data_IF_321016695695
#
_entry.id   IF_321016695695
#
_cell.length_a   1.000
_cell.length_b   1.000
_cell.length_c   1.000
_cell.angle_alpha   90.00
_cell.angle_beta   90.00
_cell.angle_gamma   90.00
#
_symmetry.space_group_name_H-M   'P 1'
#
loop_
_entity.id
_entity.type
_entity.pdbx_description
1 polymer ?
#
# COMPACT_ATOMS: atom_id res chain seq x y z
N UNK A 1 13.22 -18.08 6.11
CA UNK A 1 12.56 -17.76 4.81
C UNK A 1 11.34 -19.34 5.25
N UNK A 2 10.27 -18.66 4.91
CA UNK A 2 8.97 -19.85 5.22
C UNK A 2 8.43 -20.11 3.52
N UNK A 3 9.43 -20.08 2.37
CA UNK A 3 8.67 -20.43 1.26
C UNK A 3 8.93 -19.49 0.22
N UNK A 4 8.99 -19.79 -0.97
CA UNK A 4 9.32 -19.51 -2.41
C UNK A 4 8.34 -19.42 -3.40
N UNK A 5 8.69 -18.15 -3.97
CA UNK A 5 7.53 -17.97 -5.02
C UNK A 5 8.20 -19.07 -6.63
N UNK A 6 7.83 -19.59 -7.29
CA UNK A 6 8.65 -20.54 -8.34
C UNK A 6 8.15 -20.55 -9.81
N UNK A 7 8.37 -21.18 -10.20
CA UNK A 7 8.32 -21.52 -12.02
C UNK A 7 7.28 -19.75 -12.52
N UNK A 8 6.52 -20.03 -13.35
CA UNK A 8 5.31 -18.52 -13.94
C UNK A 8 5.08 -17.71 -12.60
N UNK A 9 4.88 -18.08 -11.47
CA UNK A 9 4.52 -17.54 -10.44
C UNK A 9 5.33 -16.01 -10.09
N UNK A 10 4.24 -15.04 -10.07
CA UNK A 10 4.76 -13.71 -10.21
C UNK A 10 4.37 -13.07 -8.83
N UNK A 11 5.08 -12.69 -8.34
CA UNK A 11 4.95 -11.42 -6.76
C UNK A 11 5.56 -10.41 -6.83
N UNK A 12 5.04 -9.12 -6.20
CA UNK A 12 5.77 -8.05 -5.91
C UNK A 12 5.95 -7.65 -4.66
N UNK A 13 6.12 -7.32 -4.00
CA UNK A 13 5.86 -6.97 -2.47
C UNK A 13 4.75 -5.47 -2.39
N UNK A 14 5.11 -4.66 -2.99
CA UNK A 14 4.29 -3.80 -3.41
C UNK A 14 2.42 -3.67 -3.98
N UNK A 15 2.38 -4.92 -3.99
CA UNK A 15 1.07 -6.08 -3.96
C UNK A 15 0.30 -6.29 -2.47
N UNK A 16 1.22 -6.76 -1.96
CA UNK A 16 1.11 -7.15 -0.48
C UNK A 16 0.84 -6.05 0.45
N UNK A 17 -0.20 -6.59 1.57
CA UNK A 17 0.07 -5.52 2.59
C UNK A 17 -0.44 -6.14 3.90
N UNK A 18 -0.19 -6.45 5.02
CA UNK A 18 -0.39 -6.46 6.41
C UNK A 18 -1.68 -5.37 7.07
N UNK A 19 -3.00 -6.10 7.41
CA UNK A 19 -3.31 -5.26 7.95
C UNK A 19 -3.48 -5.58 9.26
N UNK A 20 -2.88 -6.73 9.87
CA UNK A 20 -3.09 -7.18 11.42
C UNK A 20 -2.46 -8.22 10.91
N UNK A 21 -1.51 -8.51 12.35
CA UNK A 21 -0.84 -9.78 12.07
C UNK A 21 -1.62 -11.23 11.61
N UNK A 22 -2.20 -11.36 11.32
CA UNK A 22 -3.20 -12.38 10.82
C UNK A 22 -3.72 -12.27 9.67
N UNK A 23 -3.68 -10.81 8.97
CA UNK A 23 -4.42 -10.65 7.51
C UNK A 23 -3.78 -9.76 6.68
N UNK A 24 -3.32 -10.61 5.52
CA UNK A 24 -2.51 -10.42 4.45
C UNK A 24 -3.65 -9.71 3.53
N UNK A 25 -3.63 -8.53 2.36
CA UNK A 25 -4.14 -8.27 1.37
C UNK A 25 -3.06 -8.19 -0.14
N UNK A 26 -3.46 -8.98 -0.49
CA UNK A 26 -2.59 -9.32 -1.81
C UNK A 26 -3.65 -8.56 -3.12
N UNK A 27 -2.77 -7.55 -3.74
CA UNK A 27 -3.36 -7.17 -5.15
C UNK A 27 -2.52 -8.32 -6.38
N UNK A 28 -4.04 -8.50 -7.37
CA UNK A 28 -3.44 -8.85 -8.15
C UNK A 28 -3.53 -8.11 -9.32
N UNK A 29 -2.51 -8.31 -10.61
CA UNK A 29 -2.78 -7.26 -11.61
C UNK A 29 -1.56 -7.74 -12.75
N UNK A 30 -0.50 -6.60 -12.91
CA UNK A 30 -0.23 -6.72 -14.32
C UNK A 30 1.41 -7.73 -13.79
N UNK A 31 1.79 -7.32 -12.28
CA UNK A 31 2.87 -7.27 -11.43
C UNK A 31 2.80 -8.51 -10.65
N UNK A 32 1.75 -9.09 -10.02
CA UNK A 32 1.36 -10.21 -9.42
C UNK A 32 0.43 -10.44 -10.07
N UNK A 33 0.43 -12.14 -10.79
CA UNK A 33 -0.29 -12.76 -11.46
C UNK A 33 -1.02 -13.90 -10.16
N UNK A 34 -2.13 -14.91 -10.85
CA UNK A 34 -2.69 -16.12 -9.74
C UNK A 34 -1.96 -16.68 -9.44
N UNK A 35 -1.06 -17.12 -10.38
CA UNK A 35 0.02 -18.54 -9.75
C UNK A 35 0.75 -17.92 -8.50
N UNK A 36 1.36 -16.75 -8.58
CA UNK A 36 1.87 -15.80 -7.37
C UNK A 36 1.28 -15.53 -6.13
N UNK A 37 -0.20 -15.27 -6.20
CA UNK A 37 -1.48 -15.51 -5.42
C UNK A 37 -1.52 -17.13 -4.89
N UNK A 38 -1.70 -17.94 -5.44
CA UNK A 38 -2.30 -19.03 -5.65
C UNK A 38 -0.59 -19.98 -4.42
N UNK A 39 0.74 -19.09 -4.66
CA UNK A 39 1.53 -19.96 -3.56
C UNK A 39 1.88 -18.84 -2.89
N UNK A 40 1.48 -17.83 -2.63
CA UNK A 40 1.21 -17.23 -1.36
C UNK A 40 0.56 -17.67 -0.32
N UNK A 41 -0.64 -17.81 -0.83
CA UNK A 41 -1.81 -18.07 -0.14
C UNK A 41 -1.43 -19.44 0.55
N UNK A 42 -1.04 -20.38 -0.14
CA UNK A 42 -0.69 -21.86 0.30
C UNK A 42 0.75 -21.82 1.23
N UNK A 43 1.88 -20.92 1.01
CA UNK A 43 2.41 -20.81 2.37
C UNK A 43 2.37 -19.84 3.69
N UNK A 44 1.28 -18.98 3.67
CA UNK A 44 0.88 -18.50 4.48
C UNK A 44 -0.33 -19.16 5.21
N UNK A 45 -1.14 -20.12 4.57
CA UNK A 45 -2.31 -20.43 5.08
C UNK A 45 -2.07 -21.45 6.28
N UNK A 46 -0.76 -22.30 6.35
CA UNK A 46 -0.92 -23.69 7.60
C UNK A 46 -0.20 -22.76 8.52
N UNK A 47 0.21 -20.95 8.52
CA UNK A 47 0.60 -20.21 9.52
C UNK A 47 -0.62 -19.27 9.95
N UNK A 48 -1.99 -20.28 9.99
CA UNK A 48 -3.19 -19.21 10.24
C UNK A 48 -3.65 -17.54 9.68
N UNK A 49 -2.39 -17.71 8.72
CA UNK A 49 -3.28 -16.35 8.39
C UNK A 49 -3.92 -15.82 7.00
N UNK A 50 -4.93 -15.55 7.28
CA UNK A 50 -6.09 -14.95 5.99
C UNK A 50 -5.32 -13.98 5.00
N UNK A 51 -5.63 -14.80 3.94
CA UNK A 51 -5.25 -13.74 2.76
C UNK A 51 -6.29 -13.46 1.84
N UNK A 52 -6.65 -11.72 1.50
CA UNK A 52 -7.79 -11.74 0.50
C UNK A 52 -7.02 -11.00 -0.23
N UNK A 53 -7.54 -11.56 -1.80
CA UNK A 53 -7.02 -11.09 -2.95
C UNK A 53 -8.14 -10.12 -4.16
N UNK A 54 -7.33 -9.07 -4.60
CA UNK A 54 -8.16 -7.93 -5.10
C UNK A 54 -7.61 -7.81 -6.19
N UNK A 55 -8.68 -7.57 -7.63
CA UNK A 55 -7.69 -7.24 -8.85
C UNK A 55 -8.11 -5.77 -8.56
N UNK A 56 -6.49 -5.24 -9.15
CA UNK A 56 -6.41 -4.41 -9.26
C UNK A 56 -6.55 -3.49 -10.47
N UNK A 57 -7.27 -2.33 -10.58
CA UNK A 57 -7.75 -1.44 -11.67
C UNK A 57 -6.59 -1.40 -12.97
N UNK A 58 -6.94 -1.41 -13.98
CA UNK A 58 -5.93 -1.38 -15.54
C UNK A 58 -5.47 0.32 -15.43
N UNK A 59 -5.94 1.30 -14.88
CA UNK A 59 -5.47 2.36 -14.68
C UNK A 59 -4.71 2.99 -16.28
N UNK A 60 -3.46 2.94 -16.17
CA UNK A 60 -2.54 3.25 -17.58
C UNK A 60 -2.27 2.17 -17.95
N UNK A 61 -2.65 0.59 -17.83
CA UNK A 61 -2.05 -0.20 -18.35
C UNK A 61 -1.20 -0.81 -18.39
N UNK A 62 -0.18 -2.30 -18.55
CA UNK A 62 1.06 -2.76 -18.12
C UNK A 62 2.00 -1.89 -18.13
N UNK A 63 2.48 -0.71 -18.79
CA UNK A 63 3.48 0.13 -19.11
C UNK A 63 3.63 0.59 -17.20
N UNK A 64 2.37 1.09 -16.86
CA UNK A 64 2.32 1.93 -15.76
C UNK A 64 2.61 1.11 -14.39
N UNK A 65 3.48 1.26 -13.31
CA UNK A 65 3.73 0.49 -12.32
C UNK A 65 2.56 0.47 -10.94
N UNK A 66 1.41 0.31 -11.41
CA UNK A 66 0.83 0.29 -10.36
C UNK A 66 0.06 -1.18 -9.52
N UNK A 67 0.83 -0.87 -7.76
CA UNK A 67 0.98 -2.00 -6.79
C UNK A 67 -0.42 -1.62 -6.49
N UNK A 68 -0.86 -2.70 -5.41
CA UNK A 68 -2.13 -2.45 -4.29
C UNK A 68 -1.44 -0.91 -3.68
N UNK A 69 -0.21 -0.66 -3.15
CA UNK A 69 0.41 0.05 -2.31
C UNK A 69 0.19 1.38 -2.74
N UNK A 70 0.76 1.38 -4.25
CA UNK A 70 0.04 3.04 -5.20
C UNK A 70 -1.40 3.72 -4.91
N UNK A 71 -2.13 2.30 -4.07
CA UNK A 71 -3.88 2.84 -3.88
C UNK A 71 -3.87 3.55 -2.30
N UNK A 72 -3.34 2.19 -1.41
CA UNK A 72 -3.54 2.44 -0.21
C UNK A 72 -2.04 2.33 0.62
N UNK A 73 -2.22 3.35 1.81
CA UNK A 73 -1.13 3.13 2.98
C UNK A 73 -1.59 3.27 3.59
N UNK A 74 -1.52 2.47 4.97
CA UNK A 74 -1.51 2.26 6.29
C UNK A 74 -1.11 3.39 7.07
N UNK A 75 -1.93 4.43 7.83
CA UNK A 75 -0.41 5.55 8.34
C UNK A 75 -1.14 5.27 9.99
N UNK A 76 -2.00 4.80 10.74
CA UNK A 76 -2.61 4.35 12.07
C UNK A 76 -2.87 3.06 11.91
N UNK A 77 -3.12 2.61 13.17
CA UNK A 77 -3.70 1.28 13.58
C UNK A 77 -5.10 1.09 12.69
N UNK A 78 -5.83 1.78 12.57
CA UNK A 78 -7.32 1.76 12.24
C UNK A 78 -7.36 2.95 11.22
N UNK A 79 -6.50 4.00 10.87
CA UNK A 79 -6.66 4.69 9.44
C UNK A 79 -5.94 4.19 8.55
N UNK A 80 -6.12 4.48 7.44
CA UNK A 80 -5.33 4.26 5.81
C UNK A 80 -5.84 5.43 5.22
N UNK A 81 -4.45 5.92 4.22
CA UNK A 81 -4.62 7.12 3.25
C UNK A 81 -5.07 5.93 2.29
N UNK A 82 -6.37 6.10 1.57
CA UNK A 82 -6.02 5.66 0.04
C UNK A 82 -6.75 6.23 -1.00
N UNK A 83 -6.48 6.15 -2.10
CA UNK A 83 -7.56 6.61 -3.47
C UNK A 83 -8.58 6.45 -3.76
N UNK A 84 -9.86 6.71 -3.58
CA UNK A 84 -11.11 5.80 -3.56
C UNK A 84 -11.36 5.93 -5.07
N UNK A 85 -10.99 6.70 -6.09
CA UNK A 85 -11.46 6.21 -7.31
C UNK A 85 -10.96 4.94 -7.98
N UNK A 86 -9.61 4.30 -7.73
CA UNK A 86 -9.44 3.09 -7.61
C UNK A 86 -9.16 2.20 -7.02
N UNK A 87 -9.51 2.57 -5.72
CA UNK A 87 -9.67 1.66 -4.83
C UNK A 87 -10.48 0.37 -4.95
N UNK A 88 -10.07 -1.23 -5.26
CA UNK A 88 -11.28 -2.10 -5.49
C UNK A 88 -11.87 -1.86 -4.50
N UNK A 89 -13.40 -2.30 -4.95
CA UNK A 89 -14.62 -1.92 -3.64
C UNK A 89 -15.04 -3.36 -2.81
N UNK A 90 -14.24 -4.59 -3.52
CA UNK A 90 -13.90 -5.51 -2.32
C UNK A 90 -13.24 -4.99 -1.17
N UNK A 91 -12.74 -4.68 -1.81
CA UNK A 91 -11.21 -3.70 -0.58
C UNK A 91 -11.94 -2.73 0.58
N UNK A 92 -12.10 -1.73 -0.46
CA UNK A 92 -13.04 -0.76 0.33
C UNK A 92 -14.25 -1.09 1.30
N UNK A 93 -15.03 -2.69 0.97
CA UNK A 93 -15.95 -3.06 1.75
C UNK A 93 -15.56 -3.61 3.13
N UNK A 94 -14.11 -4.60 2.92
CA UNK A 94 -12.76 -5.44 3.87
C UNK A 94 -12.55 -4.04 4.92
N UNK A 95 -11.95 -3.08 4.53
CA UNK A 95 -11.93 -2.21 5.26
C UNK A 95 -12.81 -1.32 6.14
N UNK A 96 -13.64 -1.29 5.53
CA UNK A 96 -14.77 -0.77 6.79
C UNK A 96 -15.23 -1.87 7.42
N UNK A 97 -15.30 -2.98 7.21
CA UNK A 97 -15.94 -3.98 8.00
C UNK A 97 -14.66 -4.22 9.06
N UNK A 98 -13.24 -3.96 8.74
CA UNK A 98 -12.30 -4.33 9.78
C UNK A 98 -12.06 -3.02 10.75
N UNK A 99 -12.54 -1.69 10.72
CA UNK A 99 -13.20 -0.96 11.55
C UNK A 99 -12.08 0.54 10.79
N UNK A 100 -11.77 0.15 9.62
CA UNK A 100 -10.90 1.79 8.99
C UNK A 100 -11.35 2.84 8.81
N UNK A 101 -10.79 3.93 9.14
CA UNK A 101 -11.24 5.35 8.64
C UNK A 101 -10.32 5.55 7.36
N UNK A 102 -10.99 5.58 6.55
CA UNK A 102 -10.59 6.24 5.31
C UNK A 102 -10.08 7.69 4.84
N UNK A 103 -9.08 8.10 4.73
CA UNK A 103 -8.75 9.54 3.99
C UNK A 103 -8.24 9.16 2.69
N UNK A 104 -8.99 9.93 2.23
CA UNK A 104 -8.92 10.19 0.17
C UNK A 104 -7.85 11.01 0.07
N UNK A 105 -6.84 10.76 -0.74
CA UNK A 105 -5.88 11.36 -1.45
C UNK A 105 -6.64 11.95 -2.27
N UNK A 106 -6.08 13.58 -2.58
CA UNK A 106 -6.43 14.38 -3.19
C UNK A 106 -6.19 13.97 -4.89
N UNK A 107 -7.41 14.15 -5.66
CA UNK A 107 -6.90 13.42 -7.24
C UNK A 107 -6.34 14.73 -7.88
N UNK A 108 -5.78 15.57 -7.63
CA UNK A 108 -4.91 16.08 -8.08
C UNK A 108 -3.50 16.09 -7.88
N UNK A 109 -3.31 15.56 -6.46
CA UNK A 109 -1.61 15.38 -5.71
C UNK A 109 -1.22 13.96 -6.56
N UNK A 110 -2.66 12.70 -6.44
CA UNK A 110 -2.16 11.89 -6.75
C UNK A 110 -1.87 11.68 -9.10
N UNK A 111 -2.87 12.25 -9.28
CA UNK A 111 -2.05 12.13 -10.55
C UNK A 111 -0.63 13.10 -10.59
N UNK A 112 -0.60 14.17 -10.21
CA UNK A 112 0.58 15.09 -10.36
C UNK A 112 1.61 14.34 -9.54
N UNK A 113 1.54 13.64 -9.02
CA UNK A 113 2.61 13.15 -8.26
C UNK A 113 3.01 11.68 -9.12
N UNK A 114 2.50 10.78 -9.95
CA UNK A 114 2.60 9.33 -10.82
C UNK A 114 2.18 8.97 -9.34
N UNK A 115 1.23 8.98 -8.88
CA UNK A 115 1.00 8.07 -7.82
C UNK A 115 1.33 7.75 -6.26
N UNK A 116 2.05 8.58 -6.14
CA UNK A 116 3.44 9.02 -4.32
C UNK A 116 2.55 9.76 -3.97
N UNK A 117 1.36 10.52 -4.05
CA UNK A 117 0.52 10.91 -2.90
C UNK A 117 0.19 9.80 -1.93
N UNK A 118 -0.17 8.48 -2.35
CA UNK A 118 -0.68 7.79 -1.18
C UNK A 118 0.80 6.66 -0.77
N UNK A 119 1.79 7.35 -1.22
CA UNK A 119 3.15 6.35 -0.78
C UNK A 119 4.02 7.62 0.58
N UNK A 120 2.96 6.85 1.55
CA UNK A 120 3.03 7.01 3.02
C UNK A 120 3.75 6.30 3.61
N UNK A 121 4.56 6.31 4.72
CA UNK A 121 5.31 5.32 5.59
C UNK A 121 5.21 5.34 6.77
N UNK A 122 4.52 4.85 7.78
CA UNK A 122 4.21 5.02 8.90
C UNK A 122 5.52 4.08 9.30
N UNK A 123 6.40 5.29 10.45
CA UNK A 123 7.29 4.47 11.00
C UNK A 123 6.69 3.80 12.45
N UNK A 124 5.83 4.06 13.02
CA UNK A 124 5.13 3.89 13.80
C UNK A 124 3.32 4.11 13.98
N UNK A 125 2.27 3.73 14.83
CA UNK A 125 1.03 4.29 14.67
C UNK A 125 0.66 5.75 14.44
N UNK A 126 0.00 6.49 13.73
CA UNK A 126 0.23 7.91 13.78
C UNK A 126 1.43 9.14 13.35
N UNK A 127 2.68 7.75 13.18
CA UNK A 127 3.82 9.34 12.78
C UNK A 127 4.19 8.38 11.66
N UNK A 128 4.00 9.07 10.42
CA UNK A 128 4.42 8.85 9.14
C UNK A 128 5.67 10.04 8.36
N UNK A 129 5.98 9.43 7.27
CA UNK A 129 6.94 10.09 6.42
C UNK A 129 6.28 10.54 4.85
N UNK A 130 6.02 11.31 4.53
CA UNK A 130 5.95 11.38 2.97
C UNK A 130 7.08 12.35 2.01
N UNK A 131 7.14 12.31 1.04
CA UNK A 131 7.85 12.97 0.06
C UNK A 131 6.92 14.27 0.21
N UNK A 132 7.96 15.70 0.10
CA UNK A 132 7.95 17.08 0.06
C UNK A 132 6.94 17.28 -1.74
N UNK A 133 6.50 18.39 -1.23
CA UNK A 133 5.23 18.96 -2.65
C UNK A 133 3.95 18.42 -2.96
N UNK A 134 3.34 18.00 -1.94
CA UNK A 134 2.01 17.23 -1.62
C UNK A 134 1.72 17.77 -0.32
N UNK A 135 0.84 19.02 -0.68
CA UNK A 135 0.32 19.93 0.91
C UNK A 135 -0.87 19.77 0.94
N UNK A 136 -2.02 19.60 0.47
CA UNK A 136 -3.37 18.73 0.05
C UNK A 136 -3.29 17.47 0.98
N UNK A 137 -2.33 16.40 0.86
CA UNK A 137 -2.44 15.45 1.30
C UNK A 137 -1.96 15.29 2.56
N UNK A 138 -0.84 16.19 2.82
CA UNK A 138 -0.45 16.43 4.29
C UNK A 138 -1.29 17.02 5.10
N UNK A 139 -2.10 17.72 4.62
CA UNK A 139 -3.13 18.62 5.41
C UNK A 139 -4.43 17.61 5.59
N UNK A 140 -4.59 16.97 4.71
CA UNK A 140 -5.64 15.75 4.89
C UNK A 140 -4.99 14.52 6.28
N UNK A 141 -3.82 14.40 6.12
CA UNK A 141 -3.22 13.65 7.07
C UNK A 141 -3.18 13.99 8.75
N UNK A 142 -3.06 15.74 8.54
CA UNK A 142 -3.02 16.28 9.99
C UNK A 142 -4.08 16.38 10.63
N UNK A 143 -5.06 16.58 9.85
CA UNK A 143 -6.64 17.36 10.24
C UNK A 143 -7.19 15.75 10.70
N UNK A 144 -6.21 14.44 10.46
CA UNK A 144 -7.19 13.09 11.38
C UNK A 144 -6.16 12.70 12.48
N UNK A 145 -4.86 13.93 12.67
CA UNK A 145 -4.38 13.78 13.98
C UNK A 145 -2.77 12.87 13.64
N UNK A 146 -3.18 12.64 12.45
CA UNK A 146 -1.33 12.06 11.95
C UNK A 146 -0.27 12.70 11.66
N UNK A 147 0.95 12.68 12.49
CA UNK A 147 1.93 13.26 12.59
C UNK A 147 3.52 12.84 11.19
N UNK A 148 3.22 14.01 10.10
CA UNK A 148 3.99 13.82 9.10
C UNK A 148 4.80 14.62 9.15
N UNK A 149 6.01 13.60 8.82
CA UNK A 149 7.30 14.23 8.13
C UNK A 149 7.47 13.95 6.97
N UNK A 150 8.20 15.83 6.12
CA UNK A 150 8.43 15.59 5.08
C UNK A 150 9.75 15.36 4.28
N UNK A 151 9.93 14.85 3.35
CA UNK A 151 11.33 15.01 3.15
C UNK A 151 11.51 15.59 1.35
N UNK A 152 12.77 15.90 0.81
CA UNK A 152 12.85 16.20 -0.23
C UNK A 152 13.26 14.64 -1.17
N UNK A 153 12.19 14.49 -2.01
CA UNK A 153 11.82 13.37 -2.71
C UNK A 153 12.39 13.29 -4.16
N UNK A 154 12.77 14.68 -4.21
CA UNK A 154 13.00 14.76 -5.90
C UNK A 154 14.05 14.08 -6.73
N UNK A 155 15.54 13.90 -6.29
CA UNK A 155 16.72 12.45 -6.52
C UNK A 155 15.92 11.03 -6.45
N UNK A 156 15.74 10.82 -5.29
CA UNK A 156 15.18 10.21 -4.90
C UNK A 156 14.09 8.79 -5.51
N UNK A 157 13.19 9.76 -5.39
CA UNK A 157 11.81 9.02 -5.07
C UNK A 157 11.04 9.31 -6.71
N UNK A 158 10.75 10.63 -6.92
CA UNK A 158 10.46 11.02 -8.42
C UNK A 158 11.39 10.57 -9.57
N UNK A 159 12.62 10.60 -9.29
CA UNK A 159 13.20 10.00 -10.18
C UNK A 159 13.68 8.41 -10.69
N UNK A 160 13.77 8.07 -9.42
CA UNK A 160 13.18 6.34 -9.41
C UNK A 160 12.03 5.76 -9.44
N UNK A 161 10.66 6.99 -9.65
CA UNK A 161 9.05 6.45 -9.56
C UNK A 161 8.97 5.44 -8.53
N UNK A 162 9.18 5.48 -7.42
CA UNK A 162 9.28 5.27 -6.46
C UNK A 162 9.46 5.87 -4.94
N UNK A 163 8.12 5.88 -4.27
CA UNK A 163 8.21 6.70 -2.96
C UNK A 163 8.66 5.64 -1.29
N UNK A 164 8.28 6.16 -0.40
CA UNK A 164 9.33 5.44 1.10
C UNK A 164 8.67 4.26 1.16
N UNK A 165 7.68 4.01 0.90
CA UNK A 165 7.27 2.44 1.08
C UNK A 165 7.74 1.30 -0.03
N UNK A 166 7.52 2.00 -1.62
CA UNK A 166 8.91 1.33 -2.69
C UNK A 166 10.27 1.10 -1.92
N UNK A 167 10.92 1.94 -1.33
CA UNK A 167 12.24 1.66 -0.97
C UNK A 167 12.64 1.43 0.38
N UNK A 168 12.03 0.69 1.14
CA UNK A 168 11.83 0.16 2.40
C UNK A 168 11.01 -0.94 2.37
N UNK A 169 11.16 -1.79 2.90
CA UNK A 169 10.32 -3.10 3.68
C UNK A 169 10.57 -3.56 5.66
N UNK A 170 9.45 -2.92 6.25
CA UNK A 170 9.37 -3.12 7.26
C UNK A 170 10.18 -5.02 7.58
N UNK A 171 10.98 -5.42 8.61
CA UNK A 171 11.37 -6.58 8.21
C UNK A 171 10.67 -6.79 10.08
N UNK A 172 10.65 -6.12 10.88
CA UNK A 172 10.32 -6.11 12.29
C UNK A 172 9.27 -5.08 13.14
N UNK A 173 8.64 -5.11 13.40
CA UNK A 173 7.71 -3.98 14.44
C UNK A 173 7.92 -4.48 15.88
N UNK A 174 8.09 -3.56 16.40
CA UNK A 174 7.61 -4.03 17.86
C UNK A 174 6.76 -3.81 18.46
N UNK A 175 5.87 -4.86 19.31
CA UNK A 175 4.70 -5.23 19.78
C UNK A 175 4.21 -3.36 20.18
N UNK A 176 3.01 -3.02 20.14
CA UNK A 176 2.78 -1.65 20.76
C UNK A 176 2.19 -1.61 22.33
#
# INVERSE_FOLDING_TARGET
>A
IIGEIKNDARAESGDTLWLDDKTLIIGRGFRTNQAGVDQIVKILRPLGIECHTFDLPYYHGQKACLHLMSLISLVDTFKALVFMPLLPVGLFKLLLRKGFDLINAPSSEFEGSNTLSTNVLALAPGKCIMIDGLPQTRKALQDVGIDIQVFDGAALCIGCEGGPTCLTRPLLRAPI
#
